data_IF_959396286437
#
_entry.id   IF_959396286437
#
_cell.length_a   1.000
_cell.length_b   1.000
_cell.length_c   1.000
_cell.angle_alpha   90.00
_cell.angle_beta   90.00
_cell.angle_gamma   90.00
#
_symmetry.space_group_name_H-M   'P 1'
#
loop_
_entity.id
_entity.type
_entity.pdbx_description
1 polymer ?
#
# COMPACT_ATOMS: atom_id res chain seq x y z
N UNK A 1 -0.02 0.37 14.48
CA UNK A 1 -0.27 -0.80 13.41
C UNK A 1 0.34 -1.70 12.44
N UNK A 2 -0.05 -3.09 12.11
CA UNK A 2 0.09 -3.97 11.62
C UNK A 2 0.86 -3.50 10.13
N UNK A 3 2.05 -3.85 9.59
CA UNK A 3 2.21 -3.29 8.14
C UNK A 3 2.31 -4.38 7.50
N UNK A 4 1.86 -5.08 6.47
CA UNK A 4 2.52 -5.91 5.53
C UNK A 4 3.15 -5.38 4.32
N UNK A 5 4.12 -6.03 4.04
CA UNK A 5 5.04 -5.97 2.44
C UNK A 5 5.10 -7.20 1.72
N UNK A 6 4.32 -6.94 0.48
CA UNK A 6 4.30 -7.80 -0.25
C UNK A 6 3.71 -7.05 -1.62
N UNK A 7 4.60 -7.84 -3.16
CA UNK A 7 4.78 -7.20 -4.28
C UNK A 7 4.90 -8.11 -5.12
N UNK A 8 4.20 -7.53 -6.48
CA UNK A 8 4.34 -8.47 -7.38
C UNK A 8 5.51 -9.10 -7.13
N UNK A 9 5.55 -10.24 -8.48
CA UNK A 9 6.80 -11.12 -8.44
C UNK A 9 7.81 -10.32 -9.64
N UNK A 10 7.04 -9.70 -10.45
CA UNK A 10 8.51 -8.67 -11.16
C UNK A 10 9.08 -7.98 -10.51
N UNK A 11 8.67 -7.84 -9.25
CA UNK A 11 10.03 -7.02 -8.33
C UNK A 11 10.44 -8.24 -7.37
N UNK A 12 10.38 -8.87 -7.28
CA UNK A 12 10.67 -9.99 -6.37
C UNK A 12 12.23 -9.57 -5.37
N UNK A 13 13.12 -9.26 -6.67
CA UNK A 13 14.23 -9.45 -5.99
C UNK A 13 14.98 -7.88 -5.34
N UNK A 14 13.56 -7.00 -5.27
CA UNK A 14 13.08 -5.91 -4.54
C UNK A 14 12.73 -5.89 -3.12
N UNK A 15 12.31 -7.48 -2.62
CA UNK A 15 11.70 -7.50 -1.31
C UNK A 15 12.19 -7.42 -0.70
N UNK A 16 13.48 -7.44 -0.29
CA UNK A 16 14.57 -7.19 0.64
C UNK A 16 14.65 -5.62 1.09
N UNK A 17 14.85 -5.23 0.06
CA UNK A 17 14.96 -3.83 -0.21
C UNK A 17 13.29 -3.01 0.37
N UNK A 18 12.30 -3.45 0.16
CA UNK A 18 11.44 -3.12 0.91
C UNK A 18 10.72 -2.95 1.91
N UNK A 19 11.12 -4.32 2.25
CA UNK A 19 11.03 -4.49 3.64
C UNK A 19 12.16 -3.80 4.90
N UNK A 20 13.03 -3.46 4.33
CA UNK A 20 14.05 -3.38 4.95
C UNK A 20 13.66 -1.26 5.17
N UNK A 21 13.44 -1.05 3.81
CA UNK A 21 12.81 0.61 3.74
C UNK A 21 11.96 0.75 4.72
N UNK A 22 11.03 -0.01 4.54
CA UNK A 22 9.59 0.21 5.36
C UNK A 22 9.16 -0.36 7.08
N UNK A 23 10.67 -1.32 7.45
CA UNK A 23 10.62 -1.34 8.97
C UNK A 23 11.37 0.04 9.09
N UNK A 24 12.62 0.57 8.58
CA UNK A 24 13.29 1.86 8.94
C UNK A 24 12.21 2.90 8.92
N UNK A 25 11.32 2.97 8.10
CA UNK A 25 10.52 4.35 8.17
C UNK A 25 8.87 4.11 9.15
N UNK A 26 8.33 2.63 9.35
CA UNK A 26 7.29 2.50 10.14
C UNK A 26 7.62 1.96 11.78
N UNK A 27 8.43 1.45 11.90
CA UNK A 27 8.91 0.72 13.44
C UNK A 27 9.30 1.87 14.59
N UNK A 28 10.13 2.83 13.99
CA UNK A 28 10.98 4.42 15.33
C UNK A 28 9.40 4.72 15.17
N UNK A 29 7.49 4.91 14.61
CA UNK A 29 6.84 5.25 14.95
C UNK A 29 5.67 4.24 15.68
N UNK A 30 6.15 3.29 16.23
CA UNK A 30 5.50 2.50 16.89
C UNK A 30 4.61 1.23 16.51
N UNK A 31 5.49 1.07 14.65
CA UNK A 31 4.43 0.14 13.94
C UNK A 31 5.44 -1.20 14.15
N UNK A 32 4.72 -2.38 13.40
CA UNK A 32 5.34 -3.56 13.22
C UNK A 32 5.29 -3.90 11.93
N UNK A 33 6.26 -4.34 10.97
CA UNK A 33 6.45 -4.58 10.05
C UNK A 33 6.32 -6.38 9.53
N UNK A 34 5.77 -6.86 8.68
CA UNK A 34 5.68 -8.31 8.59
C UNK A 34 5.92 -8.59 6.61
N UNK A 35 6.27 -9.16 6.71
CA UNK A 35 6.97 -9.69 5.08
C UNK A 35 6.35 -10.70 4.39
N UNK A 36 5.46 -10.58 3.26
CA UNK A 36 5.06 -11.65 2.89
C UNK A 36 5.65 -11.96 1.72
N UNK A 37 6.02 -11.25 0.82
CA UNK A 37 7.13 -12.34 -0.28
C UNK A 37 6.48 -10.97 -1.25
N UNK A 38 6.73 -11.20 -2.15
CA UNK A 38 6.91 -12.20 -3.05
C UNK A 38 8.58 -12.55 -2.68
N UNK A 39 9.39 -13.57 -1.89
CA UNK A 39 10.90 -13.44 -2.20
C UNK A 39 11.30 -13.85 -3.32
N UNK A 40 12.88 -13.36 -3.25
CA UNK A 40 13.46 -13.85 -4.07
C UNK A 40 13.53 -15.04 -4.83
N UNK A 41 13.93 -16.08 -3.65
CA UNK A 41 13.77 -17.61 -3.95
C UNK A 41 12.62 -18.03 -4.32
N UNK A 42 11.13 -17.59 -4.60
CA UNK A 42 10.32 -18.28 -4.75
C UNK A 42 9.91 -18.20 -6.61
N UNK A 43 9.66 -19.61 -6.62
CA UNK A 43 9.88 -19.77 -8.18
C UNK A 43 8.23 -19.48 -9.10
N UNK A 44 7.44 -19.56 -8.34
CA UNK A 44 5.99 -18.98 -8.52
C UNK A 44 5.69 -17.28 -8.92
N UNK A 45 4.67 -17.55 -10.13
CA UNK A 45 4.91 -15.66 -10.70
C UNK A 45 3.17 -15.77 -9.72
N UNK A 46 3.07 -14.44 -9.21
CA UNK A 46 2.29 -13.91 -8.99
C UNK A 46 2.44 -12.46 -9.55
N UNK A 47 1.32 -12.46 -10.29
CA UNK A 47 0.96 -11.28 -10.62
C UNK A 47 0.19 -10.17 -9.91
N UNK A 48 0.31 -8.90 -10.27
CA UNK A 48 -0.33 -7.50 -9.76
C UNK A 48 -1.35 -7.97 -9.24
N UNK A 49 -2.36 -8.63 -9.94
CA UNK A 49 -3.95 -8.71 -9.65
C UNK A 49 -4.12 -10.06 -8.52
N UNK A 50 -3.34 -10.95 -8.58
CA UNK A 50 -2.70 -11.98 -7.87
C UNK A 50 -2.61 -11.06 -6.17
N UNK A 51 -1.71 -10.32 -6.46
CA UNK A 51 -0.60 -10.20 -5.31
C UNK A 51 -1.89 -8.79 -4.54
N UNK A 52 -2.52 -7.89 -5.48
CA UNK A 52 -3.51 -6.90 -4.61
C UNK A 52 -4.64 -7.95 -4.00
N UNK A 53 -5.16 -9.19 -4.52
CA UNK A 53 -5.99 -10.06 -4.18
C UNK A 53 -5.94 -10.51 -2.52
N UNK A 54 -4.74 -11.02 -2.37
CA UNK A 54 -3.73 -11.28 -1.49
C UNK A 54 -3.63 -10.66 -0.55
N UNK A 55 -3.54 -9.12 -0.90
CA UNK A 55 -3.22 -7.80 -0.27
C UNK A 55 -4.74 -7.67 0.48
N UNK A 56 -5.62 -7.47 -0.28
CA UNK A 56 -7.28 -7.73 0.29
C UNK A 56 -7.60 -8.56 1.07
N UNK A 57 -7.31 -9.65 0.82
CA UNK A 57 -7.68 -10.97 2.12
C UNK A 57 -6.20 -10.31 3.77
N UNK A 58 -5.96 -9.85 3.43
CA UNK A 58 -4.67 -9.62 4.27
C UNK A 58 -5.30 -8.29 5.30
N UNK A 59 -5.89 -7.60 4.77
CA UNK A 59 -6.76 -6.17 5.33
C UNK A 59 -7.62 -6.78 5.77
N UNK A 60 -8.29 -7.37 4.99
CA UNK A 60 -10.01 -8.25 5.58
C UNK A 60 -9.98 -9.09 6.61
N UNK A 61 -8.94 -9.93 6.68
CA UNK A 61 -8.81 -10.87 8.24
C UNK A 61 -8.04 -10.22 9.13
N UNK A 62 -8.28 -8.65 9.22
CA UNK A 62 -7.05 -7.78 10.32
C UNK A 62 -5.61 -8.72 10.75
N UNK A 63 -5.47 -9.32 9.54
CA UNK A 63 -3.74 -9.71 9.87
C UNK A 63 -2.77 -8.70 9.58
N UNK A 64 -2.99 -7.30 9.06
CA UNK A 64 -2.71 -6.58 9.20
C UNK A 64 -3.60 -5.36 8.82
N UNK A 65 -3.20 -3.96 9.33
CA UNK A 65 -3.88 -2.75 8.96
C UNK A 65 -3.33 -1.97 7.71
N UNK A 66 -2.18 -1.94 7.37
CA UNK A 66 -1.67 -1.37 5.63
C UNK A 66 -0.92 -2.05 5.09
N UNK A 67 -1.12 -2.18 4.09
CA UNK A 67 -0.21 -2.88 3.41
C UNK A 67 0.82 -1.59 2.17
N UNK A 68 2.16 -2.08 2.46
CA UNK A 68 3.04 -1.71 1.50
C UNK A 68 3.23 -3.06 0.05
N UNK A 69 3.34 -1.91 -0.76
CA UNK A 69 2.68 -3.16 -1.78
C UNK A 69 3.29 -2.36 -3.57
N UNK A 70 3.41 -2.84 -4.25
CA UNK A 70 4.20 -2.40 -5.56
C UNK A 70 4.05 -3.39 -7.25
N UNK A 71 4.59 -2.75 -8.00
CA UNK A 71 4.74 -3.57 -9.14
C UNK A 71 5.86 -2.80 -10.01
N UNK A 72 6.37 -3.20 -11.52
CA UNK A 72 7.50 -2.41 -12.14
C UNK A 72 6.96 -0.83 -12.38
N UNK A 73 5.74 -0.69 -12.76
CA UNK A 73 5.34 0.50 -12.77
C UNK A 73 4.12 1.03 -11.03
N UNK A 74 3.80 0.36 -10.83
CA UNK A 74 3.24 0.84 -9.49
C UNK A 74 1.64 1.06 -9.72
N UNK A 75 1.06 1.24 -10.81
CA UNK A 75 0.04 1.84 -11.43
C UNK A 75 -1.30 0.93 -11.33
N UNK A 76 -0.71 -0.54 -12.43
CA UNK A 76 -1.50 -1.45 -12.20
C UNK A 76 -1.90 -2.12 -10.35
N UNK A 77 -1.08 -2.14 -9.96
CA UNK A 77 -1.25 -2.69 -8.77
C UNK A 77 -2.18 -1.74 -7.93
N UNK A 78 -2.18 -0.35 -8.04
CA UNK A 78 -3.13 0.35 -7.77
C UNK A 78 -4.15 0.65 -7.94
N UNK A 79 -4.67 0.06 -9.59
CA UNK A 79 -5.77 -0.20 -10.54
C UNK A 79 -6.44 -1.92 -9.91
N UNK A 80 -5.64 -2.82 -9.32
CA UNK A 80 -6.15 -3.71 -8.70
C UNK A 80 -6.09 -3.93 -7.41
N UNK A 81 -5.73 -3.04 -6.43
CA UNK A 81 -6.31 -2.89 -5.00
C UNK A 81 -7.27 -2.66 -4.92
N UNK A 82 -7.26 -1.09 -5.90
CA UNK A 82 -8.29 -0.36 -5.69
C UNK A 82 -10.05 -0.65 -6.21
N UNK A 83 -9.63 -1.97 -7.12
CA UNK A 83 -11.10 -2.64 -7.51
C UNK A 83 -11.54 -3.83 -6.52
N UNK A 84 -11.11 -3.89 -5.41
CA UNK A 84 -11.01 -5.00 -4.20
C UNK A 84 -11.97 -3.87 -3.11
N UNK A 85 -13.12 -4.62 -2.68
CA UNK A 85 -13.45 -4.16 -1.28
C UNK A 85 -12.55 -3.80 -0.25
N UNK A 86 -12.91 -2.48 0.33
CA UNK A 86 -11.89 -2.25 1.86
C UNK A 86 -10.64 -2.10 1.53
N UNK A 87 -10.09 -1.71 0.46
CA UNK A 87 -8.90 -1.89 -0.48
C UNK A 87 -9.03 0.19 -0.66
N UNK A 88 -7.79 1.01 -0.13
CA UNK A 88 -7.93 2.16 -0.56
C UNK A 88 -6.28 2.51 -0.45
N UNK A 89 -6.21 2.20 -1.93
CA UNK A 89 -4.69 2.37 -2.20
C UNK A 89 -4.32 3.53 -2.97
N UNK A 90 -3.11 4.16 -2.89
CA UNK A 90 -2.40 4.93 -3.09
C UNK A 90 -1.39 4.51 -4.15
N UNK A 91 -1.30 5.57 -5.66
CA UNK A 91 0.23 5.49 -6.37
C UNK A 91 1.28 6.48 -5.43
N UNK A 92 2.00 6.31 -4.78
CA UNK A 92 2.90 7.33 -4.44
C UNK A 92 4.66 7.03 -5.00
N UNK A 93 4.86 7.72 -5.81
CA UNK A 93 5.90 7.72 -6.69
C UNK A 93 7.22 8.63 -6.15
N UNK A 94 6.48 9.71 -4.78
CA UNK A 94 7.42 10.59 -4.31
C UNK A 94 7.29 10.59 -2.73
N UNK A 95 8.03 11.07 -2.13
CA UNK A 95 7.72 11.53 -0.63
C UNK A 95 6.88 12.73 -0.82
N UNK A 96 6.29 13.97 -1.80
CA UNK A 96 5.37 14.66 -1.56
C UNK A 96 3.86 13.36 -1.77
N UNK A 97 3.68 13.02 -2.53
CA UNK A 97 2.78 11.71 -2.84
C UNK A 97 2.26 11.29 -1.63
N UNK A 98 3.40 10.47 -1.14
CA UNK A 98 3.14 9.83 0.32
C UNK A 98 2.67 10.37 1.48
N UNK A 99 3.23 11.58 2.01
CA UNK A 99 2.60 12.93 2.78
C UNK A 99 1.22 13.18 2.41
N UNK A 100 1.06 13.68 1.61
CA UNK A 100 -0.52 14.10 1.20
C UNK A 100 -1.44 12.64 1.38
N UNK A 101 -1.06 11.45 0.93
CA UNK A 101 -1.42 10.22 0.96
C UNK A 101 -1.89 9.57 2.72
N UNK A 102 -1.11 9.74 3.12
CA UNK A 102 -1.20 9.39 4.72
C UNK A 102 -1.68 10.56 5.37
N UNK A 103 -1.98 12.16 4.98
CA UNK A 103 -2.42 12.96 5.72
C UNK A 103 -3.74 13.27 5.63
N UNK A 104 -4.10 13.31 4.54
CA UNK A 104 -5.39 13.50 3.55
C UNK A 104 -6.13 12.09 3.77
N UNK A 105 -5.61 11.40 3.00
CA UNK A 105 -6.70 10.48 2.30
C UNK A 105 -6.85 8.97 2.85
N UNK A 106 -5.35 9.01 4.28
CA UNK A 106 -5.87 8.55 5.13
C UNK A 106 -5.96 6.40 4.92
N UNK A 107 -5.77 6.19 3.56
CA UNK A 107 -5.95 5.14 2.85
C UNK A 107 -5.30 3.93 3.51
N UNK A 108 -5.41 2.34 3.49
CA UNK A 108 -4.46 1.19 3.75
C UNK A 108 -3.96 0.51 3.31
N UNK A 109 -3.48 1.24 1.71
CA UNK A 109 -2.34 0.52 1.11
C UNK A 109 -1.46 1.57 -0.14
N UNK A 110 -0.27 1.15 -0.25
CA UNK A 110 0.55 2.36 -0.70
C UNK A 110 1.14 1.10 -1.91
N UNK A 111 0.75 1.99 -3.07
CA UNK A 111 1.72 0.79 -4.23
C UNK A 111 2.63 2.21 -4.89
N UNK A 112 3.78 1.07 -4.76
CA UNK A 112 4.98 1.74 -5.44
C UNK A 112 5.57 1.23 -6.79
N UNK A 113 5.94 2.28 -7.69
CA UNK A 113 6.77 2.00 -8.67
C UNK A 113 7.82 1.92 -8.47
N UNK A 114 8.08 0.19 -8.47
CA UNK A 114 9.83 -0.38 -7.90
C UNK A 114 10.60 -0.77 -9.27
N UNK A 115 10.12 -0.97 -10.67
CA UNK A 115 10.95 -0.97 -11.57
C UNK A 115 11.31 0.85 -12.41
N UNK A 116 10.06 1.17 -12.66
CA UNK A 116 9.99 2.32 -13.85
C UNK A 116 10.48 3.14 -12.81
N UNK A 117 11.13 4.39 -13.53
CA UNK A 117 11.70 5.17 -12.79
C UNK A 117 12.87 5.22 -11.54
N UNK A 118 13.11 3.70 -11.52
CA UNK A 118 13.76 3.56 -9.65
C UNK A 118 15.45 3.80 -10.16
N UNK A 119 15.48 3.79 -11.08
CA UNK A 119 17.40 4.49 -11.69
C UNK A 119 18.35 4.09 -10.84
N UNK A 120 19.46 4.87 -10.84
CA UNK A 120 20.53 4.67 -9.65
C UNK A 120 19.78 5.77 -8.40
N UNK A 121 20.39 5.17 -7.20
CA UNK A 121 19.83 5.77 -6.32
C UNK A 121 18.42 5.58 -6.23
N UNK A 122 17.43 5.19 -6.88
CA UNK A 122 16.23 4.74 -6.02
C UNK A 122 15.61 4.01 -4.96
N UNK A 123 16.64 3.66 -4.14
CA UNK A 123 16.59 3.33 -2.80
C UNK A 123 16.53 4.66 -1.76
N UNK A 124 17.35 5.34 -2.63
CA UNK A 124 17.03 6.41 -1.46
C UNK A 124 15.61 7.58 -1.02
N UNK A 125 15.02 7.66 -2.66
CA UNK A 125 13.35 7.67 -2.91
C UNK A 125 12.44 6.70 -2.26
N UNK A 126 13.23 5.91 -2.50
CA UNK A 126 11.82 4.56 -1.76
C UNK A 126 11.98 4.92 -0.05
N UNK A 127 12.89 4.75 0.52
CA UNK A 127 13.07 5.42 2.09
C UNK A 127 12.60 6.95 2.33
N UNK A 128 12.99 7.43 1.39
CA UNK A 128 12.18 9.29 1.53
C UNK A 128 11.06 8.96 1.66
N UNK A 129 10.48 8.04 0.64
CA UNK A 129 8.77 8.21 0.18
C UNK A 129 8.14 7.60 1.60
N UNK A 130 8.42 6.37 2.18
CA UNK A 130 8.11 5.25 3.19
C UNK A 130 8.34 6.57 4.39
N UNK A 131 9.55 7.03 4.75
CA UNK A 131 9.50 7.72 5.87
C UNK A 131 8.52 9.16 5.94
N UNK A 132 8.15 9.29 4.88
CA UNK A 132 6.69 10.23 4.30
C UNK A 132 5.95 10.01 4.84
N UNK A 133 5.23 8.82 4.47
CA UNK A 133 4.42 8.20 4.49
C UNK A 133 4.04 7.47 6.13
N UNK A 134 5.08 7.15 7.25
CA UNK A 134 4.98 7.17 8.12
C UNK A 134 5.21 7.39 9.62
N UNK A 135 5.67 9.32 8.79
CA UNK A 135 6.43 10.25 9.93
C UNK A 135 5.10 10.75 11.06
N UNK A 136 3.56 10.56 10.98
CA UNK A 136 2.71 10.95 11.19
C UNK A 136 1.07 10.17 11.16
N UNK A 137 0.19 10.73 12.10
CA UNK A 137 -1.04 10.18 12.24
C UNK A 137 -1.18 10.26 10.49
N UNK A 138 -2.28 9.03 10.56
CA UNK A 138 -3.15 8.84 8.90
C UNK A 138 -3.99 9.55 9.12
N UNK A 139 -4.30 10.20 8.13
CA UNK A 139 -5.82 10.66 8.09
C UNK A 139 -6.49 11.60 8.71
N UNK A 140 -5.11 12.69 9.74
CA UNK A 140 -5.70 13.74 10.38
C UNK A 140 -6.11 14.96 9.31
N UNK A 141 -5.86 14.45 8.35
CA UNK A 141 -6.50 16.46 7.74
C UNK A 141 -5.21 17.04 7.31
N UNK A 142 -4.77 17.69 6.18
CA UNK A 142 -4.02 18.56 5.57
C UNK A 142 -4.40 19.56 4.70
N UNK A 143 -4.33 20.90 4.92
CA UNK A 143 -3.26 21.60 5.86
C UNK A 143 -4.43 21.71 7.30
N UNK A 144 -3.54 21.88 8.48
CA UNK A 144 -4.26 21.89 9.72
C UNK A 144 -5.58 22.82 9.95
N UNK A 145 -5.66 23.52 8.94
CA UNK A 145 -7.29 24.31 9.08
C UNK A 145 -8.17 23.90 8.27
N UNK A 146 -7.63 23.47 7.29
CA UNK A 146 -8.88 22.17 6.63
C UNK A 146 -9.46 20.84 6.94
N UNK A 147 -8.34 20.49 8.08
CA UNK A 147 -8.53 18.90 8.51
C UNK A 147 -10.03 18.81 8.93
N UNK A 148 -11.07 19.00 9.58
CA UNK A 148 -12.02 18.83 9.47
C UNK A 148 -12.85 18.50 8.55
N UNK A 149 -13.22 18.83 7.40
CA UNK A 149 -13.34 19.12 5.80
C UNK A 149 -12.95 17.38 5.87
N UNK A 150 -11.42 17.30 5.58
CA UNK A 150 -10.49 16.43 4.68
C UNK A 150 -10.89 14.94 5.64
N UNK A 151 -11.31 15.18 6.89
CA UNK A 151 -11.64 14.15 7.66
C UNK A 151 -12.89 13.44 7.39
N UNK A 152 -13.63 14.61 7.20
CA UNK A 152 -15.05 13.89 6.86
C UNK A 152 -15.30 13.29 5.02
N UNK A 153 -15.00 14.01 4.21
CA UNK A 153 -14.50 13.30 3.27
C UNK A 153 -13.54 11.94 3.13
N UNK A 154 -12.31 12.03 3.70
CA UNK A 154 -11.99 10.53 4.05
C UNK A 154 -13.34 9.54 4.22
N UNK A 155 -13.84 9.71 5.63
CA UNK A 155 -15.16 8.78 5.82
C UNK A 155 -15.93 8.47 4.92
N UNK A 156 -16.06 9.30 4.02
CA UNK A 156 -17.32 9.64 2.89
C UNK A 156 -16.71 8.53 2.15
N UNK A 157 -15.62 8.65 1.62
CA UNK A 157 -14.73 7.61 0.19
C UNK A 157 -14.76 6.27 0.99
N UNK A 158 -14.53 5.87 2.38
CA UNK A 158 -14.55 4.68 3.04
C UNK A 158 -15.96 4.12 3.02
N UNK A 159 -16.44 5.07 3.16
CA UNK A 159 -18.10 4.28 3.21
C UNK A 159 -18.62 4.06 1.91
N UNK A 160 -18.40 5.00 0.86
CA UNK A 160 -18.52 4.74 -0.95
C UNK A 160 -18.33 3.46 -1.40
N UNK A 161 -16.55 3.39 -0.19
CA UNK A 161 -15.58 2.43 -1.34
C UNK A 161 -16.61 1.19 -0.81
N UNK A 162 -16.90 0.68 0.24
CA UNK A 162 -17.90 -0.39 0.79
C UNK A 162 -19.07 -0.43 0.13
N UNK A 163 -19.72 0.32 -0.01
CA UNK A 163 -20.99 0.31 -0.61
C UNK A 163 -21.25 -0.02 -2.18
N UNK A 164 -19.79 0.32 -3.20
CA UNK A 164 -19.75 0.37 -4.08
C UNK A 164 -19.61 -1.28 -4.55
N UNK A 165 -18.89 -2.10 -3.66
CA UNK A 165 -18.08 -3.00 -4.14
C UNK A 165 -18.89 -4.45 -3.66
N UNK A 166 -19.09 -5.37 -4.24
CA UNK A 166 -18.86 -6.82 -3.80
C UNK A 166 -18.19 -7.51 -2.79
N UNK A 167 -19.06 -8.36 -1.73
CA UNK A 167 -18.09 -9.06 -0.85
C UNK A 167 -16.92 -9.63 -1.79
N UNK A 168 -15.92 -9.73 -1.09
CA UNK A 168 -14.38 -10.30 -1.35
C UNK A 168 -14.40 -12.01 -1.52
N UNK A 169 -15.88 -12.42 -0.98
CA UNK A 169 -16.12 -13.88 -1.38
C UNK A 169 -16.30 -14.12 -2.73
N UNK A 170 -16.97 -13.07 -3.24
CA UNK A 170 -17.28 -13.11 -4.63
C UNK A 170 -16.24 -12.93 -5.99
N UNK A 171 -15.18 -12.77 -5.41
CA UNK A 171 -13.68 -12.33 -6.19
C UNK A 171 -13.12 -14.33 -5.99
N UNK A 172 -13.40 -14.69 -4.64
CA UNK A 172 -12.55 -16.13 -4.93
C UNK A 172 -13.07 -17.21 -5.70
N UNK A 173 -14.38 -16.88 -5.93
CA UNK A 173 -15.19 -17.74 -7.48
C UNK A 173 -14.57 -17.50 -8.76
N UNK A 174 -13.31 -16.11 -8.60
CA UNK A 174 -13.26 -15.95 -10.03
C UNK A 174 -11.52 -16.66 -10.13
N UNK A 175 -10.99 -17.14 -8.81
CA UNK A 175 -9.80 -17.92 -9.18
C UNK A 175 -9.94 -19.45 -9.51
N UNK A 176 -9.33 -19.85 -10.08
CA UNK A 176 -9.96 -21.50 -10.15
C UNK A 176 -9.16 -22.04 -9.09
#
# INVERSE_FOLDING_TARGET
MKVGVIQASSQREKNPLIYDCTKKAAEPHGHTVINFGVFPEETENWSYVETAFLSSLLLSSGAVDFIVTGCSSGQGMMLACNSLPGVLCGYLPTPQDAFLFGRINGGNAASLPLGLGFGWCGEINLQCTLEKLFDREFGVGWPPEESKRKRRDTELLKALNTAGKRPLSEGLKLYP
#
